data_IF_846627092221
#
_entry.id   IF_846627092221
#
_cell.length_a   1.000
_cell.length_b   1.000
_cell.length_c   1.000
_cell.angle_alpha   90.00
_cell.angle_beta   90.00
_cell.angle_gamma   90.00
#
_symmetry.space_group_name_H-M   'P 1'
#
loop_
_entity.id
_entity.type
_entity.pdbx_description
1 polymer ?
#
# COMPACT_ATOMS: atom_id res chain seq x y z
N UNK A 1 -4.89 -4.13 -4.46
CA UNK A 1 -3.90 -4.92 -5.87
C UNK A 1 -3.99 -3.90 -6.63
N UNK A 2 -4.91 -2.88 -7.18
CA UNK A 2 -4.75 -2.20 -8.40
C UNK A 2 -2.75 -1.12 -8.52
N UNK A 3 -2.51 -0.76 -7.14
CA UNK A 3 -1.27 0.56 -6.48
C UNK A 3 -0.69 -0.38 -7.13
N UNK A 4 -0.51 -1.77 -6.89
CA UNK A 4 0.44 -2.91 -6.39
C UNK A 4 1.07 -3.17 -8.19
N UNK A 5 0.30 -3.37 -8.49
CA UNK A 5 0.04 -3.24 -10.13
C UNK A 5 0.93 -2.23 -11.19
N UNK A 6 0.45 -1.13 -10.42
CA UNK A 6 0.93 -0.24 -11.04
C UNK A 6 2.38 0.12 -10.80
N UNK A 7 2.92 -0.27 -9.41
CA UNK A 7 4.37 -0.42 -9.08
C UNK A 7 5.28 -1.34 -9.65
N UNK A 8 4.23 -2.14 -10.19
CA UNK A 8 5.50 -3.42 -11.04
C UNK A 8 5.25 -3.40 -11.96
N UNK A 9 4.42 -2.75 -13.18
CA UNK A 9 4.90 -2.05 -14.25
C UNK A 9 5.43 -0.75 -14.61
N UNK A 10 5.80 -0.18 -13.19
CA UNK A 10 7.48 0.66 -13.14
C UNK A 10 8.57 -0.21 -12.99
N UNK A 11 8.05 -1.56 -12.51
CA UNK A 11 9.93 -2.24 -12.01
C UNK A 11 9.77 -2.35 -10.86
N UNK A 12 9.20 -1.94 -9.87
CA UNK A 12 8.90 -2.47 -8.69
C UNK A 12 9.14 -3.91 -8.28
N UNK A 13 9.69 -4.43 -7.18
CA UNK A 13 9.42 -5.98 -7.04
C UNK A 13 8.70 -6.44 -5.86
N UNK A 14 7.81 -7.42 -6.04
CA UNK A 14 7.16 -7.60 -4.88
C UNK A 14 8.06 -7.97 -3.39
N UNK A 15 8.13 -7.16 -2.24
CA UNK A 15 8.78 -7.83 -1.59
C UNK A 15 8.48 -9.62 -0.92
N UNK A 16 9.36 -9.81 -0.24
CA UNK A 16 9.05 -11.17 0.18
C UNK A 16 8.43 -11.54 1.27
N UNK A 17 8.10 -12.87 1.57
CA UNK A 17 6.76 -12.92 2.70
C UNK A 17 7.63 -12.80 4.12
N UNK A 18 8.80 -12.91 4.69
CA UNK A 18 9.36 -12.09 5.49
C UNK A 18 9.07 -10.54 5.89
N UNK A 19 9.36 -9.47 4.90
CA UNK A 19 9.32 -8.26 4.60
C UNK A 19 8.29 -7.84 4.49
N UNK A 20 7.02 -8.62 4.23
CA UNK A 20 5.33 -8.51 4.46
C UNK A 20 5.44 -8.29 5.86
N UNK A 21 5.52 -9.77 6.46
CA UNK A 21 4.88 -9.57 7.57
C UNK A 21 5.41 -8.58 8.27
N UNK A 22 7.20 -8.37 8.46
CA UNK A 22 7.76 -7.25 9.09
C UNK A 22 7.28 -5.88 8.74
N UNK A 23 6.74 -5.59 7.77
CA UNK A 23 6.39 -4.27 7.18
C UNK A 23 4.97 -3.49 7.65
N UNK A 24 4.11 -5.25 7.68
CA UNK A 24 2.46 -5.06 7.79
C UNK A 24 2.41 -5.39 9.86
N UNK A 25 3.93 -5.97 10.46
CA UNK A 25 3.52 -5.81 11.83
C UNK A 25 3.71 -4.29 12.42
N UNK A 26 4.37 -3.63 11.74
CA UNK A 26 4.45 -1.63 11.84
C UNK A 26 3.41 -1.55 12.21
N UNK A 27 1.55 -1.68 12.00
CA UNK A 27 0.87 -1.31 12.29
C UNK A 27 -0.35 -2.23 13.39
N UNK A 28 -1.13 -1.36 14.10
CA UNK A 28 -1.71 -2.27 14.84
C UNK A 28 -2.81 -2.77 14.35
N UNK A 29 -3.20 -3.13 13.26
CA UNK A 29 -4.07 -3.24 12.26
C UNK A 29 -3.39 -4.57 11.15
N UNK A 30 -2.51 -4.34 11.73
CA UNK A 30 -1.44 -5.13 9.66
C UNK A 30 -2.07 -6.64 9.94
N UNK A 31 -2.60 -7.50 10.79
CA UNK A 31 -3.23 -8.77 10.86
C UNK A 31 -4.35 -8.87 10.31
N UNK A 32 -5.28 -7.66 10.31
CA UNK A 32 -6.21 -7.56 10.10
C UNK A 32 -6.13 -7.40 7.73
N UNK A 33 -5.39 -7.23 7.96
CA UNK A 33 -4.73 -7.46 6.19
C UNK A 33 -5.27 -8.49 5.08
N UNK A 34 -5.98 -8.85 4.48
CA UNK A 34 -6.31 -10.27 4.44
C UNK A 34 -4.78 -10.83 3.51
N UNK A 35 -5.14 -12.23 3.57
CA UNK A 35 -3.50 -12.83 3.00
C UNK A 35 -3.20 -12.53 1.83
N UNK A 36 -4.40 -12.33 0.89
CA UNK A 36 -4.59 -12.74 -0.87
C UNK A 36 -3.87 -10.94 -1.10
N UNK A 37 -3.97 -9.84 -0.08
CA UNK A 37 -3.62 -8.09 -0.52
C UNK A 37 -2.67 -7.97 0.62
N UNK A 38 -1.99 -9.10 1.39
CA UNK A 38 -1.11 -8.34 2.11
C UNK A 38 0.42 -8.06 1.36
N UNK A 39 0.99 -8.60 0.06
CA UNK A 39 1.82 -8.71 -0.47
C UNK A 39 1.67 -7.25 -1.31
N UNK A 40 0.60 -6.89 -2.26
CA UNK A 40 0.30 -5.70 -1.63
C UNK A 40 0.67 -4.35 -1.06
N UNK A 41 -0.15 -4.96 -0.06
CA UNK A 41 -0.39 -3.65 1.09
C UNK A 41 1.11 -3.48 1.13
N UNK A 42 1.86 -4.46 1.99
CA UNK A 42 3.55 -4.07 2.14
C UNK A 42 4.36 -3.19 0.79
N UNK A 43 3.91 -3.65 0.07
CA UNK A 43 4.70 -2.86 -1.12
C UNK A 43 4.06 -1.49 -1.24
N UNK A 44 2.71 -1.06 -1.02
CA UNK A 44 2.40 0.13 -1.13
C UNK A 44 2.86 0.85 -0.06
N UNK A 45 3.19 0.44 1.51
CA UNK A 45 3.74 0.68 2.22
C UNK A 45 5.25 0.87 2.33
N UNK A 46 6.22 -0.04 1.62
CA UNK A 46 7.01 0.03 1.42
C UNK A 46 7.67 1.23 0.19
N UNK A 47 7.22 1.65 -0.40
CA UNK A 47 6.97 2.61 -1.96
C UNK A 47 6.44 3.90 -1.02
N UNK A 48 5.96 3.70 -0.03
CA UNK A 48 5.68 5.48 0.78
C UNK A 48 4.08 5.83 -0.15
N UNK A 49 3.23 4.92 -0.63
CA UNK A 49 1.90 4.65 -1.33
C UNK A 49 1.07 4.86 -0.25
N UNK A 50 1.47 4.35 0.60
CA UNK A 50 0.34 3.77 1.80
C UNK A 50 0.98 3.82 3.34
N UNK A 51 0.66 5.19 4.02
CA UNK A 51 1.37 5.41 5.36
C UNK A 51 0.19 5.06 6.48
N UNK A 52 -0.87 4.54 6.15
CA UNK A 52 -1.75 4.52 7.50
C UNK A 52 -2.14 5.98 7.87
N UNK A 53 -2.87 5.67 9.05
CA UNK A 53 -3.34 6.91 9.93
C UNK A 53 -3.59 6.65 11.66
N UNK A 54 -2.64 7.54 12.53
CA UNK A 54 -2.67 6.78 13.70
C UNK A 54 -2.50 5.96 14.28
N UNK A 55 -1.41 5.22 13.26
CA UNK A 55 -0.58 3.92 13.69
C UNK A 55 -1.41 2.99 13.01
N UNK A 56 -2.34 2.91 12.21
CA UNK A 56 -3.23 2.17 11.96
C UNK A 56 -3.16 1.88 10.09
N UNK A 57 -3.52 0.76 9.46
CA UNK A 57 -3.61 0.98 7.96
C UNK A 57 -4.95 1.15 7.38
N UNK A 58 -5.96 0.68 8.35
CA UNK A 58 -7.79 0.73 8.33
C UNK A 58 -8.17 -0.05 6.67
N UNK A 59 -7.78 -1.50 6.90
CA UNK A 59 -7.70 -2.02 5.47
C UNK A 59 -9.24 -2.36 5.29
N UNK A 60 -10.41 -1.97 6.24
CA UNK A 60 -11.65 -2.22 5.95
C UNK A 60 -12.18 -0.99 5.81
N UNK A 61 -11.06 0.04 5.65
CA UNK A 61 -12.39 1.51 5.68
C UNK A 61 -12.58 1.63 4.30
N UNK A 62 -13.42 2.18 3.58
CA UNK A 62 -14.15 3.22 2.45
C UNK A 62 -12.34 4.46 2.20
N UNK A 63 -11.97 3.78 0.86
CA UNK A 63 -10.60 4.21 0.07
C UNK A 63 -11.50 5.45 0.21
N UNK A 64 -10.48 6.58 0.75
CA UNK A 64 -11.24 8.28 0.44
C UNK A 64 -11.24 8.56 -0.93
N UNK A 65 -11.90 10.06 -1.43
CA UNK A 65 -11.46 10.10 -3.09
C UNK A 65 -10.27 10.62 -2.75
N UNK A 66 -9.98 11.42 -1.45
CA UNK A 66 -8.57 11.97 -1.59
C UNK A 66 -7.19 11.30 -1.69
N UNK A 67 -7.53 9.85 -0.76
CA UNK A 67 -6.47 8.65 -1.46
C UNK A 67 -6.29 8.14 -2.61
N UNK A 68 -7.49 7.98 -3.27
CA UNK A 68 -7.55 7.87 -4.50
C UNK A 68 -7.41 8.70 -5.17
N UNK A 69 -7.61 9.90 -5.57
CA UNK A 69 -6.91 10.87 -6.22
C UNK A 69 -5.26 11.52 -5.68
N UNK A 70 -4.48 10.89 -5.03
CA UNK A 70 -3.18 11.03 -4.48
C UNK A 70 -2.97 9.53 -5.57
N UNK A 71 -3.58 8.69 -5.28
CA UNK A 71 -3.07 6.91 -6.28
C UNK A 71 -3.00 7.73 -7.55
N UNK A 72 -4.14 8.65 -8.38
CA UNK A 72 -4.04 9.06 -9.48
C UNK A 72 -2.84 10.23 -9.71
N UNK A 73 -2.68 10.98 -8.80
CA UNK A 73 -2.05 11.99 -8.89
C UNK A 73 -0.69 11.42 -9.68
N UNK A 74 0.00 10.08 -8.06
CA UNK A 74 1.19 9.80 -8.78
C UNK A 74 1.13 9.03 -9.36
N UNK A 75 0.75 8.59 -10.04
CA UNK A 75 0.64 7.51 -11.67
C UNK A 75 -0.01 8.51 -12.73
N UNK A 76 -0.34 9.95 -12.58
CA UNK A 76 -0.38 10.86 -13.99
C UNK A 76 0.67 11.12 -13.86
N UNK A 77 1.73 11.14 -13.13
CA UNK A 77 3.12 11.99 -13.59
C UNK A 77 3.14 13.54 -13.38
N UNK A 78 2.12 14.21 -13.16
CA UNK A 78 2.08 15.36 -12.92
C UNK A 78 2.90 16.32 -11.76
N UNK A 79 4.05 16.44 -12.52
CA UNK A 79 5.38 17.68 -12.02
C UNK A 79 4.61 18.86 -12.04
N UNK A 80 4.04 19.49 -10.99
CA UNK A 80 4.39 20.61 -10.52
C UNK A 80 5.45 21.02 -10.01
#
# INVERSE_FOLDING_TARGET
>A
QLLANALLRRGAQLPGDSECAALLAAFSDGASVPEARRTAAALCVREGLVQGSGGALRPHDAFTRAEFAQVLMNFAGWAG
#
